data_IF_428225187781
#
_entry.id   IF_428225187781
#
_cell.length_a   1.000
_cell.length_b   1.000
_cell.length_c   1.000
_cell.angle_alpha   90.00
_cell.angle_beta   90.00
_cell.angle_gamma   90.00
#
_symmetry.space_group_name_H-M   'P 1'
#
loop_
_entity.id
_entity.type
_entity.pdbx_description
1 polymer ?
#
# COMPACT_ATOMS: atom_id res chain seq x y z
N UNK A 1 15.15 12.75 -11.41
CA UNK A 1 13.40 12.91 -11.76
C UNK A 1 12.66 13.78 -10.98
N UNK A 2 11.69 14.42 -12.27
CA UNK A 2 11.11 15.89 -11.73
C UNK A 2 9.73 15.19 -10.55
N UNK A 3 9.21 16.03 -10.18
CA UNK A 3 7.96 15.96 -9.87
C UNK A 3 6.67 15.43 -10.73
N UNK A 4 7.14 16.04 -11.71
CA UNK A 4 6.01 15.57 -13.00
C UNK A 4 5.95 14.63 -13.89
N UNK A 5 7.66 14.42 -13.67
CA UNK A 5 8.10 12.67 -14.40
C UNK A 5 7.44 11.42 -13.07
N UNK A 6 7.89 11.74 -11.98
CA UNK A 6 6.95 10.96 -10.92
C UNK A 6 5.83 10.29 -10.72
N UNK A 7 4.81 12.00 -11.41
CA UNK A 7 3.61 11.62 -11.58
C UNK A 7 3.02 10.80 -12.60
N UNK A 8 3.46 11.22 -13.78
CA UNK A 8 2.90 10.87 -14.84
C UNK A 8 3.88 8.97 -14.94
N UNK A 9 4.92 8.51 -14.45
CA UNK A 9 5.66 7.32 -14.70
C UNK A 9 4.90 6.08 -13.57
N UNK A 10 4.37 6.62 -12.37
CA UNK A 10 3.67 5.86 -11.28
C UNK A 10 2.73 4.92 -12.04
N UNK A 11 3.12 3.85 -11.94
CA UNK A 11 1.99 2.86 -12.28
C UNK A 11 1.42 1.89 -11.33
N UNK A 12 -0.06 1.23 -11.46
CA UNK A 12 0.06 0.63 -10.43
C UNK A 12 0.45 -1.18 -10.64
N UNK A 13 1.45 -1.85 -9.61
CA UNK A 13 2.35 -3.08 -9.54
C UNK A 13 1.34 -3.81 -9.29
N UNK A 14 0.89 -5.09 -9.90
CA UNK A 14 0.10 -6.17 -9.17
C UNK A 14 1.11 -7.17 -8.73
N UNK A 15 2.32 -7.32 -9.10
CA UNK A 15 3.37 -8.38 -9.02
C UNK A 15 4.73 -7.53 -7.95
N UNK A 16 5.12 -8.40 -6.77
CA UNK A 16 6.23 -7.50 -5.77
C UNK A 16 7.25 -8.64 -5.86
N UNK A 17 8.57 -7.91 -5.87
CA UNK A 17 9.42 -8.79 -5.23
C UNK A 17 9.26 -9.14 -3.62
N UNK A 18 9.74 -10.31 -2.97
CA UNK A 18 9.60 -11.01 -1.97
C UNK A 18 10.55 -10.17 -1.12
N UNK A 19 11.65 -9.42 -1.51
CA UNK A 19 12.45 -8.63 -0.70
C UNK A 19 11.37 -7.71 0.03
N UNK A 20 11.88 -7.38 1.26
CA UNK A 20 10.76 -6.45 2.08
C UNK A 20 11.70 -5.34 1.84
N UNK A 21 10.50 -4.18 1.54
CA UNK A 21 10.71 -2.72 1.84
C UNK A 21 11.52 -2.01 3.70
N UNK A 22 12.64 -1.47 3.53
CA UNK A 22 13.57 -0.83 4.40
C UNK A 22 12.32 0.11 5.22
N UNK A 23 12.53 -0.37 6.75
CA UNK A 23 11.22 0.65 7.75
C UNK A 23 11.53 2.15 7.13
N UNK A 24 12.85 2.52 7.47
CA UNK A 24 13.10 4.01 7.05
C UNK A 24 12.33 4.73 5.66
N UNK A 25 12.31 3.91 4.74
CA UNK A 25 11.66 3.97 3.34
C UNK A 25 9.79 4.38 3.62
N UNK A 26 9.30 2.90 4.56
CA UNK A 26 8.24 3.32 4.64
C UNK A 26 7.76 4.71 5.76
N UNK A 27 8.72 4.88 6.36
CA UNK A 27 8.30 5.96 7.79
C UNK A 27 8.63 7.49 7.04
N UNK A 28 9.78 7.54 5.83
CA UNK A 28 9.40 8.42 5.16
C UNK A 28 8.59 8.87 3.97
N UNK A 29 7.82 7.58 4.08
CA UNK A 29 7.00 7.92 2.82
C UNK A 29 5.49 8.46 3.75
N UNK A 30 5.49 8.09 5.06
CA UNK A 30 4.29 8.35 5.76
C UNK A 30 4.73 9.81 5.89
N UNK A 31 5.81 9.91 6.33
CA UNK A 31 5.68 11.67 6.69
C UNK A 31 5.38 12.29 5.46
N UNK A 32 5.97 12.16 4.46
CA UNK A 32 5.60 12.74 3.47
C UNK A 32 3.68 13.20 3.11
N UNK A 33 2.87 11.66 3.31
CA UNK A 33 1.78 11.20 3.13
C UNK A 33 0.67 12.35 4.23
N UNK A 34 1.40 12.62 5.52
CA UNK A 34 0.74 13.67 6.36
C UNK A 34 0.38 14.61 6.22
N UNK A 35 1.49 15.52 5.26
CA UNK A 35 1.36 16.83 4.57
C UNK A 35 0.27 17.16 3.69
N UNK A 36 -0.72 15.84 3.22
CA UNK A 36 -2.13 15.92 2.56
C UNK A 36 -3.00 17.04 3.32
N UNK A 37 -3.54 18.13 3.07
CA UNK A 37 -4.30 18.93 3.08
C UNK A 37 -5.82 18.13 3.77
N UNK A 38 -6.23 18.98 4.94
CA UNK A 38 -7.57 18.45 5.32
C UNK A 38 -8.58 19.04 5.86
N UNK A 39 -9.87 18.57 5.58
CA UNK A 39 -10.46 19.83 6.08
C UNK A 39 -10.69 19.87 7.65
N UNK A 40 -11.06 21.28 8.02
CA UNK A 40 -10.64 21.54 9.62
C UNK A 40 -9.24 20.56 10.54
N UNK A 41 -8.21 20.77 9.76
CA UNK A 41 -7.10 20.28 10.39
C UNK A 41 -7.54 19.23 11.57
N UNK A 42 -7.75 18.43 11.18
CA UNK A 42 -8.25 16.95 11.73
C UNK A 42 -7.12 16.15 11.95
N UNK A 43 -6.38 16.14 10.61
CA UNK A 43 -5.17 15.06 10.41
C UNK A 43 -5.94 13.53 10.81
N UNK A 44 -6.75 12.97 10.23
CA UNK A 44 -7.75 11.94 10.78
C UNK A 44 -6.94 10.80 10.26
N UNK A 45 -5.65 10.92 9.80
CA UNK A 45 -5.24 9.63 9.01
C UNK A 45 -4.60 8.69 10.34
N UNK A 46 -4.86 7.20 10.29
CA UNK A 46 -4.45 6.12 10.54
C UNK A 46 -3.36 5.20 9.96
N UNK A 47 -2.39 5.07 9.75
CA UNK A 47 -1.89 4.03 9.60
C UNK A 47 -1.46 2.50 9.91
N UNK A 48 -2.01 1.52 9.51
CA UNK A 48 -1.13 0.46 10.02
C UNK A 48 -0.15 -0.49 8.83
N UNK A 49 0.98 -0.59 9.42
CA UNK A 49 1.89 -1.25 8.61
C UNK A 49 2.20 -2.84 8.90
N UNK A 50 1.16 -3.68 8.18
CA UNK A 50 1.89 -4.84 8.42
C UNK A 50 3.04 -5.41 7.61
N UNK A 51 4.08 -6.28 8.98
CA UNK A 51 4.98 -7.24 7.91
C UNK A 51 5.01 -8.51 8.67
N UNK A 52 5.68 -9.25 8.60
CA UNK A 52 5.64 -10.71 8.68
C UNK A 52 4.70 -11.40 8.54
N UNK A 53 4.86 -12.04 9.82
CA UNK A 53 3.37 -13.00 9.77
C UNK A 53 2.03 -12.00 9.50
N UNK A 54 1.80 -11.18 9.45
CA UNK A 54 1.14 -10.39 9.93
C UNK A 54 0.40 -9.80 8.72
N UNK A 55 1.26 -10.06 7.74
CA UNK A 55 1.42 -9.37 6.47
C UNK A 55 0.97 -10.51 5.34
N UNK A 56 1.57 -11.68 5.97
CA UNK A 56 1.29 -12.75 5.65
C UNK A 56 0.34 -13.76 5.60
N UNK A 57 -0.35 -13.17 7.23
CA UNK A 57 -1.80 -13.58 7.44
C UNK A 57 -3.17 -12.66 6.95
N UNK A 58 -2.98 -11.48 6.44
CA UNK A 58 -3.85 -10.73 5.85
C UNK A 58 -3.77 -11.52 4.09
N UNK A 59 -2.57 -11.37 3.91
CA UNK A 59 -2.50 -11.85 2.30
C UNK A 59 -3.55 -13.13 1.84
N UNK A 60 -3.54 -14.25 2.80
CA UNK A 60 -4.45 -15.39 3.11
C UNK A 60 -5.83 -14.89 3.10
N UNK A 61 -5.85 -14.50 4.54
CA UNK A 61 -7.68 -13.86 4.42
C UNK A 61 -8.20 -13.02 2.75
N UNK A 62 -6.96 -11.80 2.54
CA UNK A 62 -7.75 -11.84 1.25
C UNK A 62 -7.82 -12.43 -0.30
N UNK A 63 -6.82 -13.96 -0.17
CA UNK A 63 -6.89 -14.65 -1.25
C UNK A 63 -8.02 -15.54 -0.98
N UNK A 64 -8.39 -15.97 -0.03
CA UNK A 64 -9.83 -16.79 0.39
C UNK A 64 -10.90 -15.92 0.05
N UNK A 65 -11.05 -14.64 0.62
CA UNK A 65 -12.44 -13.64 0.25
C UNK A 65 -12.13 -13.18 -1.36
N UNK A 66 -11.09 -13.33 -2.22
CA UNK A 66 -11.46 -13.10 -3.94
C UNK A 66 -11.74 -14.31 -4.32
N UNK A 67 -11.41 -15.64 -3.66
CA UNK A 67 -12.16 -17.36 -4.13
C UNK A 67 -13.61 -17.55 -3.98
N UNK A 68 -13.72 -16.33 -2.91
CA UNK A 68 -15.54 -17.10 -2.48
C UNK A 68 -16.22 -16.14 -3.17
N UNK A 69 -15.99 -14.94 -3.34
CA UNK A 69 -16.71 -13.91 -3.72
C UNK A 69 -16.25 -12.85 -5.70
N UNK A 70 -16.01 -13.72 -5.48
CA UNK A 70 -15.07 -13.22 -7.47
C UNK A 70 -15.59 -14.28 -8.27
N UNK A 71 -16.00 -13.42 -8.99
CA UNK A 71 -16.40 -14.66 -10.80
C UNK A 71 -15.19 -14.84 -11.31
N UNK A 72 -13.65 -14.22 -11.19
CA UNK A 72 -12.21 -14.59 -11.69
C UNK A 72 -11.16 -14.23 -10.21
N UNK A 73 -11.32 -15.15 -9.46
CA UNK A 73 -10.37 -15.22 -8.58
C UNK A 73 -9.07 -15.03 -8.79
N UNK A 74 -8.37 -15.46 -9.81
CA UNK A 74 -7.00 -15.45 -10.11
C UNK A 74 -6.89 -14.24 -11.35
N UNK A 75 -7.66 -13.51 -11.34
CA UNK A 75 -7.20 -12.55 -12.07
C UNK A 75 -6.20 -11.28 -11.65
N UNK A 76 -5.17 -10.36 -12.54
CA UNK A 76 -4.47 -9.43 -12.01
C UNK A 76 -5.33 -8.50 -10.85
#
# INVERSE_FOLDING_TARGET
>A
MSVLEAIRTRRSIARLRPDPVPREVVERALDAAVWVPNHRLTEPWQFFVLQGAAKRRFAEIRRDFRRASLPTPDAP
#
